data_IF_336034426415
#
_entry.id   IF_336034426415
#
_cell.length_a   1.000
_cell.length_b   1.000
_cell.length_c   1.000
_cell.angle_alpha   90.00
_cell.angle_beta   90.00
_cell.angle_gamma   90.00
#
_symmetry.space_group_name_H-M   'P 1'
#
loop_
_entity.id
_entity.type
_entity.pdbx_description
1 polymer ?
#
# COMPACT_ATOMS: atom_id res chain seq x y z
N UNK A 1 -7.50 12.04 11.84
CA UNK A 1 -7.82 10.56 11.27
C UNK A 1 -6.50 9.87 10.74
N UNK A 2 -6.16 8.73 10.71
CA UNK A 2 -5.74 8.12 10.04
C UNK A 2 -5.39 7.93 8.53
N UNK A 3 -5.14 8.66 7.79
CA UNK A 3 -5.31 9.50 6.19
C UNK A 3 -6.09 7.48 5.95
N UNK A 4 -7.36 6.70 6.38
CA UNK A 4 -7.79 5.38 5.55
C UNK A 4 -8.65 4.81 6.39
N UNK A 5 -8.78 3.86 6.68
CA UNK A 5 -9.64 2.61 7.19
C UNK A 5 -8.64 2.09 8.30
N UNK A 6 -9.40 1.37 9.82
CA UNK A 6 -8.97 0.75 10.79
C UNK A 6 -9.90 0.25 11.46
N UNK A 7 -9.85 -1.42 11.73
CA UNK A 7 -10.84 -1.84 12.19
C UNK A 7 -10.56 -3.33 12.48
N UNK A 8 -11.76 -4.08 13.24
CA UNK A 8 -11.61 -5.49 13.38
C UNK A 8 -12.16 -6.05 12.10
N UNK A 9 -11.07 -7.01 12.35
CA UNK A 9 -11.59 -7.39 10.74
C UNK A 9 -12.88 -8.89 11.09
N UNK A 10 -13.64 -9.13 10.22
CA UNK A 10 -14.67 -10.03 10.16
C UNK A 10 -16.04 -9.18 9.12
N UNK A 11 -17.30 -9.64 9.31
CA UNK A 11 -18.52 -9.80 8.11
C UNK A 11 -18.91 -8.37 8.84
N UNK A 12 -19.41 -7.56 7.91
CA UNK A 12 -19.83 -6.36 7.96
C UNK A 12 -19.24 -5.09 7.52
N UNK A 13 -19.98 -4.12 7.20
CA UNK A 13 -19.35 -2.33 7.17
C UNK A 13 -18.46 -1.70 8.16
N UNK A 14 -18.78 -2.68 9.60
CA UNK A 14 -17.69 -1.62 10.05
C UNK A 14 -16.73 -2.10 10.52
N UNK A 15 -16.25 -3.10 9.50
CA UNK A 15 -15.44 -3.89 9.81
C UNK A 15 -14.41 -4.56 9.11
N UNK A 16 -13.19 -4.84 8.87
CA UNK A 16 -12.31 -4.78 8.12
C UNK A 16 -12.12 -6.06 7.07
N UNK A 17 -12.60 -6.48 6.01
CA UNK A 17 -13.01 -7.72 5.04
C UNK A 17 -12.61 -6.88 3.64
N UNK A 18 -12.49 -7.87 2.89
CA UNK A 18 -12.42 -7.85 1.25
C UNK A 18 -13.16 -6.99 0.80
N UNK A 19 -14.71 -6.82 0.99
CA UNK A 19 -15.51 -5.60 0.74
C UNK A 19 -15.40 -4.55 0.91
N UNK A 20 -15.07 -3.90 2.23
CA UNK A 20 -14.77 -2.91 2.65
C UNK A 20 -13.55 -2.26 1.94
N UNK A 21 -12.46 -3.16 1.84
CA UNK A 21 -11.28 -2.50 1.47
C UNK A 21 -11.32 -2.62 -0.46
N UNK A 22 -12.16 -3.76 -0.57
CA UNK A 22 -12.66 -3.48 -2.15
C UNK A 22 -13.36 -2.05 -2.27
N UNK A 23 -14.39 -1.72 -1.35
CA UNK A 23 -14.57 -0.15 -1.67
C UNK A 23 -13.75 0.69 -1.25
N UNK A 24 -13.13 0.92 -0.70
CA UNK A 24 -11.69 1.99 -0.11
C UNK A 24 -11.15 1.70 -1.70
N UNK A 25 -10.62 0.85 -2.08
CA UNK A 25 -9.69 0.70 -2.97
C UNK A 25 -10.30 1.70 -4.61
N UNK A 26 -11.69 0.90 -4.55
CA UNK A 26 -12.31 1.58 -5.51
C UNK A 26 -12.64 2.90 -5.82
N UNK A 27 -12.72 3.69 -4.44
CA UNK A 27 -13.21 5.17 -4.32
C UNK A 27 -11.86 5.76 -4.51
N UNK A 28 -10.98 5.04 -4.11
CA UNK A 28 -9.25 5.63 -4.36
C UNK A 28 -9.11 5.48 -6.27
N UNK A 29 -9.06 4.57 -6.97
CA UNK A 29 -9.38 4.44 -7.96
C UNK A 29 -9.98 5.74 -8.90
N UNK A 30 -11.24 5.95 -8.83
CA UNK A 30 -11.83 6.90 -9.12
C UNK A 30 -11.42 8.39 -8.69
N UNK A 31 -11.05 8.73 -7.46
CA UNK A 31 -10.16 9.78 -7.76
C UNK A 31 -9.05 10.06 -8.28
N UNK A 32 -8.44 8.52 -8.31
CA UNK A 32 -6.70 9.09 -9.13
C UNK A 32 -7.12 9.57 -10.73
N UNK A 33 -8.33 8.58 -11.18
CA UNK A 33 -8.32 8.73 -12.60
C UNK A 33 -9.35 9.95 -12.69
N UNK A 34 -10.42 10.81 -12.07
CA UNK A 34 -10.79 11.97 -12.35
C UNK A 34 -9.76 13.35 -12.02
N UNK A 35 -8.71 13.26 -11.12
CA UNK A 35 -7.58 13.80 -10.60
C UNK A 35 -6.32 13.77 -11.74
N UNK A 36 -6.16 13.06 -12.30
CA UNK A 36 -4.45 12.76 -12.98
C UNK A 36 -4.84 12.24 -14.03
N UNK A 37 -4.62 12.29 -14.92
CA UNK A 37 -4.77 11.95 -16.12
C UNK A 37 -3.66 10.79 -16.64
N UNK A 38 -2.73 10.46 -15.92
CA UNK A 38 -1.81 9.64 -15.96
C UNK A 38 -1.61 8.87 -14.82
N UNK A 39 -2.81 8.91 -13.82
CA UNK A 39 -2.48 8.82 -12.30
C UNK A 39 -2.47 6.72 -12.81
N UNK A 40 -3.05 6.38 -13.82
CA UNK A 40 -3.22 5.16 -14.33
C UNK A 40 -1.94 4.12 -14.58
N UNK A 41 -1.44 5.16 -15.51
CA UNK A 41 -0.14 4.81 -15.91
C UNK A 41 1.05 4.90 -14.73
N UNK A 42 1.29 5.61 -14.30
CA UNK A 42 2.13 5.73 -13.04
C UNK A 42 2.18 4.99 -12.27
N UNK A 43 0.57 4.19 -11.98
CA UNK A 43 0.43 3.43 -10.83
C UNK A 43 0.17 3.62 -9.40
N UNK A 44 0.10 2.82 -8.62
CA UNK A 44 0.04 2.71 -6.91
C UNK A 44 1.17 1.39 -6.74
N UNK A 45 2.04 1.73 -5.39
CA UNK A 45 2.46 0.97 -5.01
C UNK A 45 1.51 0.14 -4.05
N UNK A 46 1.77 -1.33 -3.40
CA UNK A 46 1.14 -1.44 -2.21
C UNK A 46 2.22 -2.55 -1.69
N UNK A 47 1.95 -2.18 -0.46
CA UNK A 47 2.84 -2.74 0.31
C UNK A 47 2.27 -3.61 1.63
N UNK A 48 2.44 -4.13 2.07
CA UNK A 48 1.67 -5.36 3.85
C UNK A 48 2.14 -5.58 4.74
N UNK A 49 1.57 -5.52 5.97
CA UNK A 49 2.48 -6.13 7.07
C UNK A 49 2.10 -7.67 7.44
N UNK A 50 2.75 -8.40 8.32
CA UNK A 50 2.53 -9.71 8.88
C UNK A 50 1.23 -9.84 9.90
N UNK A 51 -0.03 -8.98 9.42
CA UNK A 51 -1.26 -9.38 10.39
C UNK A 51 -1.84 -10.78 9.23
N UNK A 52 -2.87 -11.12 9.70
CA UNK A 52 -4.02 -12.15 9.56
C UNK A 52 -4.57 -11.01 8.62
N UNK A 53 -5.09 -11.67 6.65
CA UNK A 53 -5.45 -11.18 5.73
C UNK A 53 -4.68 -10.23 5.17
N UNK A 54 -3.40 -9.75 5.58
CA UNK A 54 -3.02 -8.38 4.91
C UNK A 54 -2.54 -9.15 3.81
N UNK A 55 -1.91 -10.18 2.93
CA UNK A 55 -1.72 -10.65 1.80
C UNK A 55 -2.57 -10.34 0.96
N UNK A 56 -4.09 -10.67 1.84
CA UNK A 56 -5.34 -11.31 0.79
C UNK A 56 -5.87 -9.84 0.49
N UNK A 57 -5.78 -8.96 1.62
CA UNK A 57 -6.21 -7.42 1.35
C UNK A 57 -5.19 -6.47 0.29
N UNK A 58 -3.93 -6.98 0.30
CA UNK A 58 -3.19 -6.50 -0.51
C UNK A 58 -3.30 -6.78 -1.85
N UNK A 59 -3.48 -8.22 -2.45
CA UNK A 59 -3.58 -8.59 -3.63
C UNK A 59 -5.49 -8.04 -4.52
N UNK A 60 -6.21 -8.30 -3.20
CA UNK A 60 -7.66 -7.43 -3.29
C UNK A 60 -7.28 -6.41 -4.10
N UNK A 61 -6.29 -5.66 -3.72
CA UNK A 61 -6.24 -4.07 -3.17
C UNK A 61 -5.43 -3.73 -5.10
N UNK A 62 -4.59 -4.51 -5.88
CA UNK A 62 -3.87 -4.52 -6.97
C UNK A 62 -4.65 -5.04 -7.96
N UNK A 63 -5.67 -6.25 -7.74
CA UNK A 63 -6.78 -6.19 -8.49
C UNK A 63 -8.00 -5.13 -8.88
N UNK A 64 -8.07 -4.64 -7.78
CA UNK A 64 -9.46 -3.47 -8.60
C UNK A 64 -8.48 -2.63 -9.17
N UNK A 65 -7.54 -2.47 -8.46
CA UNK A 65 -6.30 -1.01 -9.33
C UNK A 65 -6.33 -1.82 -10.67
N UNK A 66 -5.83 -2.91 -11.19
CA UNK A 66 -5.85 -3.34 -12.04
C UNK A 66 -6.83 -3.39 -12.83
N UNK A 67 -8.42 -3.46 -12.88
CA UNK A 67 -9.38 -3.79 -13.24
C UNK A 67 -10.19 -2.65 -13.48
N UNK A 68 -9.28 -1.06 -12.80
CA UNK A 68 -9.92 0.17 -13.12
C UNK A 68 -8.88 0.82 -14.43
N UNK A 69 -8.08 0.16 -14.73
CA UNK A 69 -6.45 0.33 -15.53
C UNK A 69 -5.54 1.39 -14.98
N UNK A 70 -5.53 1.02 -13.63
CA UNK A 70 -4.33 1.71 -12.99
C UNK A 70 -3.06 0.63 -12.44
N UNK A 71 -2.04 0.48 -13.24
CA UNK A 71 -1.28 0.01 -12.79
C UNK A 71 -0.63 -0.31 -11.24
N UNK A 72 -1.16 -1.48 -10.39
CA UNK A 72 -0.64 -1.62 -9.15
C UNK A 72 0.99 -2.56 -9.10
N UNK A 73 1.81 -2.11 -8.63
CA UNK A 73 2.95 -2.54 -8.04
C UNK A 73 3.03 -3.40 -6.80
N UNK A 74 2.49 -4.81 -6.51
CA UNK A 74 2.51 -5.08 -5.31
C UNK A 74 4.12 -5.75 -4.73
N UNK A 75 4.11 -5.79 -3.58
CA UNK A 75 5.55 -6.55 -2.85
C UNK A 75 4.99 -7.86 -3.49
N UNK A 76 5.50 -8.82 -2.97
CA UNK A 76 5.44 -10.61 -2.99
C UNK A 76 5.64 -11.15 -1.77
N UNK A 77 6.40 -10.26 -1.17
CA UNK A 77 5.56 -10.49 0.04
C UNK A 77 5.76 -9.04 1.63
N UNK A 78 5.93 -9.77 2.82
CA UNK A 78 5.77 -8.00 3.64
C UNK A 78 7.28 -7.36 3.42
N UNK A 79 6.33 -6.07 3.54
CA UNK A 79 7.38 -4.57 3.42
C UNK A 79 6.74 -4.06 4.37
N UNK A 80 8.02 -3.17 5.13
CA UNK A 80 7.46 -1.92 6.13
C UNK A 80 6.48 -0.72 5.76
N UNK A 81 6.32 -0.15 6.20
CA UNK A 81 5.59 1.44 5.67
C UNK A 81 6.54 2.74 5.41
N UNK A 82 8.05 2.52 5.66
CA UNK A 82 8.86 3.18 5.56
C UNK A 82 9.40 2.92 3.81
N UNK A 83 9.10 1.48 3.39
CA UNK A 83 9.53 0.60 2.03
C UNK A 83 8.34 1.40 1.22
N UNK A 84 7.07 1.22 1.46
CA UNK A 84 6.19 1.56 0.98
C UNK A 84 6.66 3.50 0.65
N UNK A 85 6.69 4.29 1.68
CA UNK A 85 6.98 5.64 1.04
C UNK A 85 8.16 6.18 0.37
N UNK A 86 8.95 4.95 0.62
CA UNK A 86 10.39 5.08 -0.68
C UNK A 86 9.68 4.52 -1.74
N UNK A 87 9.32 3.36 -2.17
CA UNK A 87 8.31 2.86 -3.64
C UNK A 87 7.99 4.14 -4.03
N UNK A 88 7.00 4.51 -3.82
CA UNK A 88 5.95 5.58 -4.23
C UNK A 88 6.62 6.21 -4.54
N UNK A 89 7.97 7.27 -4.74
CA UNK A 89 8.84 8.06 -5.05
C UNK A 89 9.48 7.44 -6.28
N UNK A 90 10.04 6.19 -5.80
CA UNK A 90 11.40 5.96 -6.71
C UNK A 90 10.64 4.95 -8.13
N UNK A 91 9.45 4.18 -7.75
CA UNK A 91 8.61 3.67 -8.43
C UNK A 91 8.11 5.25 -9.71
N UNK A 92 7.71 6.02 -9.29
CA UNK A 92 7.19 7.66 -9.89
C UNK A 92 5.83 7.29 -9.93
N UNK A 93 4.86 6.54 -8.71
CA UNK A 93 3.46 6.19 -8.83
C UNK A 93 2.39 7.27 -8.18
N UNK A 94 1.55 7.51 -8.93
CA UNK A 94 0.42 8.94 -8.17
C UNK A 94 0.57 8.73 -6.96
N UNK A 95 0.13 7.16 -6.44
CA UNK A 95 -0.38 6.75 -4.88
C UNK A 95 0.62 5.48 -4.11
N UNK A 96 0.39 5.55 -3.03
CA UNK A 96 0.63 3.99 -2.46
C UNK A 96 -0.51 3.82 -1.27
N UNK A 97 -0.11 2.53 -0.48
CA UNK A 97 -1.62 1.67 -0.03
C UNK A 97 -0.65 0.58 0.85
N UNK A 98 -0.72 1.13 2.21
CA UNK A 98 -0.29 -0.21 2.85
C UNK A 98 -1.21 -1.12 4.16
N UNK A 99 -1.40 -2.17 3.93
CA UNK A 99 -2.31 -2.50 4.54
C UNK A 99 -1.86 -2.95 6.33
N UNK A 100 -2.06 -2.21 7.06
CA UNK A 100 -1.40 -2.54 8.64
C UNK A 100 -2.25 -1.88 9.49
N UNK A 101 -2.21 -2.10 10.46
CA UNK A 101 -2.99 -1.99 11.60
C UNK A 101 -2.12 -1.45 12.60
N UNK A 102 -0.62 -1.09 12.73
CA UNK A 102 0.40 -0.54 12.92
C UNK A 102 0.80 -1.15 14.18
N UNK A 103 0.23 -0.96 15.41
CA UNK A 103 0.58 -1.85 16.78
C UNK A 103 -1.14 -1.96 17.34
N UNK A 104 -1.64 -2.09 16.89
CA UNK A 104 -3.24 -2.86 17.38
C UNK A 104 -3.42 -4.17 17.42
N UNK A 105 -4.31 -4.89 18.57
CA UNK A 105 -3.95 -5.70 18.81
C UNK A 105 -4.39 -6.95 17.11
N UNK A 106 -3.99 -7.95 17.29
CA UNK A 106 -4.11 -8.71 15.96
C UNK A 106 -5.47 -9.01 15.68
N UNK A 107 -6.51 -8.44 15.95
CA UNK A 107 -8.08 -9.27 15.58
C UNK A 107 -8.11 -7.55 14.81
N UNK A 108 -7.32 -6.71 14.45
CA UNK A 108 -7.35 -5.58 13.88
C UNK A 108 -6.43 -5.19 12.40
N UNK A 109 -6.91 -4.83 11.41
CA UNK A 109 -6.32 -4.29 10.44
C UNK A 109 -6.62 -2.98 9.43
N UNK A 110 -6.05 -2.41 8.83
CA UNK A 110 -6.09 -1.21 8.22
C UNK A 110 -5.88 -0.86 6.47
N UNK A 111 -6.13 -0.10 6.35
CA UNK A 111 -5.24 0.25 4.69
C UNK A 111 -5.21 1.98 4.88
N UNK A 112 -3.93 2.04 4.67
CA UNK A 112 -3.57 3.56 4.70
C UNK A 112 -3.17 3.77 3.55
N UNK A 113 -3.57 5.14 2.86
CA UNK A 113 -3.48 5.70 1.84
C UNK A 113 -1.90 6.82 1.45
N UNK A 114 -1.33 6.69 0.51
CA UNK A 114 -0.21 7.70 0.67
C UNK A 114 -0.27 7.94 -0.53
N UNK A 115 1.01 9.52 -0.64
CA UNK A 115 0.24 10.41 -2.43
C UNK A 115 1.65 10.26 -3.24
N UNK A 116 2.05 10.69 -3.86
CA UNK A 116 3.15 10.99 -5.08
C UNK A 116 4.60 11.14 -4.36
N UNK A 117 4.52 12.54 -3.11
CA UNK A 117 5.11 12.28 -2.14
C UNK A 117 5.88 11.65 -1.26
N UNK A 118 5.26 10.85 -1.02
CA UNK A 118 5.60 9.24 -0.13
C UNK A 118 5.20 10.03 0.87
N UNK A 119 4.30 10.90 1.56
CA UNK A 119 3.68 11.09 2.87
C UNK A 119 1.89 10.50 2.62
N UNK A 120 2.27 10.24 3.72
CA UNK A 120 0.00 10.20 3.98
C UNK A 120 -0.52 11.01 3.71
N UNK A 121 -1.57 10.54 2.94
CA UNK A 121 -2.66 11.46 2.38
C UNK A 121 -2.97 12.94 3.51
N UNK A 122 -3.18 13.83 3.38
CA UNK A 122 -3.42 14.57 4.30
C UNK A 122 -5.02 15.69 4.02
N UNK A 123 -5.54 16.08 5.09
CA UNK A 123 -6.76 17.22 4.47
C UNK A 123 -6.01 18.33 3.09
N UNK A 124 -6.89 18.28 2.09
CA UNK A 124 -8.38 17.93 1.91
C UNK A 124 -8.41 16.36 1.56
N UNK A 125 -7.42 15.98 0.56
CA UNK A 125 -7.24 14.62 -0.20
C UNK A 125 -8.19 13.71 0.30
N UNK A 126 -7.83 13.74 1.70
CA UNK A 126 -8.22 11.94 2.79
C UNK A 126 -9.67 12.26 3.04
N UNK A 127 -10.27 13.56 2.84
CA UNK A 127 -12.05 13.95 2.65
C UNK A 127 -12.61 13.80 1.54
N UNK A 128 -11.81 14.39 -0.02
CA UNK A 128 -12.24 14.03 -1.35
C UNK A 128 -12.10 12.59 -1.42
N UNK A 129 -10.94 11.79 -1.30
CA UNK A 129 -11.44 10.23 -1.48
C UNK A 129 -12.63 9.53 -0.81
N UNK A 130 -12.78 9.96 0.40
CA UNK A 130 -14.03 9.34 0.84
C UNK A 130 -14.96 10.03 0.42
N UNK A 131 -14.76 11.23 0.09
CA UNK A 131 -16.49 11.08 -0.57
C UNK A 131 -16.79 10.43 -1.96
N UNK A 132 -15.51 9.59 -2.42
CA UNK A 132 -15.43 8.95 -3.54
C UNK A 132 -16.16 7.25 -3.22
N UNK A 133 -15.39 7.46 -1.88
CA UNK A 133 -15.58 5.86 -1.01
C UNK A 133 -16.95 5.92 -1.19
N UNK A 134 -17.78 6.80 -0.47
CA UNK A 134 -19.10 7.08 -0.03
C UNK A 134 -20.37 6.78 -1.03
N UNK A 135 -19.61 7.94 -2.01
CA UNK A 135 -20.45 7.44 -3.27
C UNK A 135 -20.76 6.34 -3.82
N UNK A 136 -20.01 4.77 -3.73
CA UNK A 136 -20.50 3.63 -4.00
C UNK A 136 -21.43 2.98 -3.76
N UNK A 137 -22.33 3.21 -4.18
CA UNK A 137 -23.54 2.54 -3.30
C UNK A 137 -23.53 1.13 -3.14
N UNK A 138 -23.17 0.49 -3.94
CA UNK A 138 -23.05 -1.41 -3.91
C UNK A 138 -21.94 -1.81 -3.96
N UNK A 139 -21.36 -2.93 -3.25
CA UNK A 139 -20.26 -3.69 -3.32
C UNK A 139 -20.19 -4.58 -4.76
N UNK A 140 -21.39 -4.66 -5.52
CA UNK A 140 -21.30 -4.73 -7.29
C UNK A 140 -20.79 -4.18 -7.83
N UNK A 141 -20.88 -2.60 -7.65
CA UNK A 141 -19.82 -1.93 -8.79
C UNK A 141 -18.32 -1.70 -8.54
N UNK A 142 -17.86 -2.84 -7.39
CA UNK A 142 -16.50 -2.80 -7.01
C UNK A 142 -16.17 -3.55 -8.35
N UNK A 143 -15.30 -3.33 -9.33
CA UNK A 143 -14.50 -3.70 -10.47
C UNK A 143 -13.45 -4.66 -9.55
N UNK A 144 -13.06 -5.73 -10.23
CA UNK A 144 -12.31 -7.27 -10.36
C UNK A 144 -11.21 -7.35 -11.32
N UNK A 145 -10.72 -8.13 -11.55
CA UNK A 145 -9.74 -8.62 -12.83
C UNK A 145 -9.49 -9.91 -11.86
N UNK A 146 -8.87 -10.83 -13.31
CA UNK A 146 -8.25 -12.29 -12.88
C UNK A 146 -7.24 -11.66 -12.53
N UNK A 147 -6.41 -12.44 -11.61
CA UNK A 147 -4.87 -12.37 -11.41
C UNK A 147 -4.03 -12.64 -12.63
N UNK A 148 -4.47 -13.73 -13.61
CA UNK A 148 -3.85 -14.37 -14.57
C UNK A 148 -3.55 -13.18 -15.92
N UNK A 149 -4.97 -12.80 -16.11
CA UNK A 149 -5.55 -11.52 -17.05
C UNK A 149 -4.44 -10.28 -16.63
N UNK A 150 -4.70 -10.02 -15.23
CA UNK A 150 -3.96 -8.81 -14.70
C UNK A 150 -2.45 -8.63 -15.02
N UNK A 151 -1.90 -9.72 -14.17
CA UNK A 151 -0.43 -10.00 -14.64
C UNK A 151 -0.08 -9.90 -16.24
N UNK A 152 -0.77 -10.61 -17.09
CA UNK A 152 -0.60 -10.45 -18.47
C UNK A 152 -0.69 -9.11 -18.98
N UNK A 153 -2.13 -8.46 -18.47
CA UNK A 153 -1.56 -6.78 -19.38
C UNK A 153 -1.05 -6.33 -18.75
N UNK A 154 0.00 -6.65 -18.03
CA UNK A 154 1.31 -5.79 -17.28
C UNK A 154 0.40 -4.86 -16.15
N UNK A 155 -0.43 -5.30 -16.10
CA UNK A 155 -1.43 -4.14 -14.76
C UNK A 155 -1.51 -4.57 -13.43
N UNK A 156 -1.27 -5.53 -12.93
CA UNK A 156 -0.46 -6.16 -11.77
C UNK A 156 0.79 -6.46 -11.65
N UNK A 157 1.89 -6.26 -11.19
CA UNK A 157 3.44 -5.87 -11.26
C UNK A 157 3.84 -6.48 -9.68
N UNK A 158 4.35 -7.73 -9.93
CA UNK A 158 5.12 -8.01 -8.41
C UNK A 158 6.61 -7.21 -8.56
N UNK A 159 6.51 -6.75 -7.53
CA UNK A 159 7.88 -5.99 -7.09
C UNK A 159 8.38 -6.73 -5.57
N UNK A 160 9.68 -6.90 -5.51
CA UNK A 160 11.05 -7.02 -4.60
C UNK A 160 11.79 -6.60 -4.61
N UNK A 161 13.17 -7.70 -5.03
CA UNK A 161 14.06 -7.45 -4.78
C UNK A 161 14.83 -6.34 -4.93
N UNK A 162 14.40 -5.93 -6.59
CA UNK A 162 14.96 -4.27 -6.77
C UNK A 162 14.50 -3.24 -6.25
N UNK A 163 13.16 -3.07 -5.92
CA UNK A 163 13.11 -1.71 -4.68
C UNK A 163 13.59 -2.03 -3.46
N UNK A 164 13.66 -3.44 -3.02
CA UNK A 164 14.73 -3.84 -1.04
C UNK A 164 16.26 -3.52 -1.41
N UNK A 165 16.62 -3.63 -2.56
CA UNK A 165 18.14 -3.21 -2.83
C UNK A 165 18.13 -1.78 -2.56
N UNK A 166 17.39 -1.05 -3.82
CA UNK A 166 17.54 0.40 -3.62
C UNK A 166 17.32 1.20 -2.45
N UNK A 167 16.13 0.19 -2.03
CA UNK A 167 15.82 1.18 -0.22
C UNK A 167 17.04 1.14 0.62
N UNK A 168 17.44 -0.47 0.32
CA UNK A 168 18.96 -0.42 1.59
C UNK A 168 19.94 0.30 1.45
N UNK A 169 20.13 0.89 -0.17
CA UNK A 169 20.71 1.34 -0.21
C UNK A 169 21.30 2.76 0.11
N UNK A 170 19.37 3.64 0.26
CA UNK A 170 19.68 4.58 0.82
C UNK A 170 19.74 4.66 1.83
N UNK A 171 19.14 3.79 2.82
CA UNK A 171 18.96 3.70 4.14
C UNK A 171 20.13 3.88 4.63
N UNK A 172 21.25 2.73 4.19
CA UNK A 172 22.62 2.71 4.66
C UNK A 172 23.75 3.79 4.54
N UNK A 173 22.80 4.87 3.23
CA UNK A 173 23.58 6.24 2.94
C UNK A 173 23.50 7.11 3.81
N UNK A 174 22.57 6.95 4.72
CA UNK A 174 22.08 7.96 5.87
C UNK A 174 22.99 7.57 6.95
N UNK A 175 23.84 6.48 7.22
CA UNK A 175 24.89 6.69 8.06
C UNK A 175 26.10 7.19 8.08
N UNK A 176 26.26 7.99 9.28
CA UNK A 176 27.58 9.26 9.44
C UNK A 176 28.58 8.60 9.98
N UNK A 177 28.51 7.53 10.71
CA UNK A 177 29.95 6.99 11.24
C UNK A 177 30.21 5.07 10.49
N UNK A 178 30.17 5.09 9.27
CA UNK A 178 29.40 3.25 9.17
C UNK A 178 31.04 2.87 9.23
N UNK A 179 32.26 3.39 9.67
CA UNK A 179 33.29 2.73 9.84
C UNK A 179 32.74 2.34 11.32
N UNK A 180 32.41 3.03 12.25
CA UNK A 180 31.93 2.66 14.15
C UNK A 180 31.23 1.13 13.89
N UNK A 181 30.63 0.91 12.96
CA UNK A 181 29.98 -0.62 12.95
C UNK A 181 30.44 -1.30 12.53
N UNK A 182 31.54 -1.62 11.83
CA UNK A 182 32.69 -2.54 11.27
C UNK A 182 33.91 -2.65 12.60
N UNK A 183 33.78 -1.38 13.36
CA UNK A 183 35.13 -1.76 14.64
C UNK A 183 34.07 -2.36 15.99
N UNK A 184 32.88 -2.71 15.78
CA UNK A 184 32.04 -2.68 17.08
C UNK A 184 31.46 -3.85 17.01
N UNK A 185 31.44 -4.55 15.52
CA UNK A 185 30.47 -5.67 15.49
C UNK A 185 30.68 -6.73 16.46
N UNK A 186 31.95 -7.04 16.38
CA UNK A 186 32.42 -8.47 17.40
C UNK A 186 31.90 -8.50 19.36
N UNK A 187 31.67 -6.95 19.48
CA UNK A 187 31.56 -6.68 20.89
C UNK A 187 30.18 -6.35 21.09
N UNK A 188 29.30 -6.08 20.25
CA UNK A 188 28.34 -5.43 20.26
C UNK A 188 26.71 -6.34 20.11
N UNK A 189 25.99 -6.56 20.91
CA UNK A 189 25.05 -7.80 21.15
C UNK A 189 23.70 -6.82 21.13
N UNK A 190 23.01 -7.37 19.89
CA UNK A 190 21.55 -6.80 19.94
C UNK A 190 20.71 -7.79 20.09
N UNK A 191 19.67 -7.85 20.94
CA UNK A 191 18.21 -8.15 21.16
C UNK A 191 17.17 -7.65 20.23
N UNK A 192 16.86 -8.29 19.19
CA UNK A 192 15.84 -8.01 18.12
C UNK A 192 14.61 -8.74 18.27
N UNK A 193 13.84 -8.36 18.49
CA UNK A 193 11.84 -9.09 18.95
C UNK A 193 10.94 -8.21 17.59
#
# INVERSE_FOLDING_TARGET
GTGGLRGIMGAGTNRMNIYTVGKATQGLADYILENNPNGGKMGVAVAYDSRNMSPEFAKRTGLILAANGIKAYVFESLRPTPELSFSVRYLGCTAGVVITASHNPPEYNGYKVYWQDGGQVPFPRDGEIIKKVNAIESYACVKTMDYDKAVEEGLYVSIGADVDNEFIKNVKAQSINPDIVAKTADSLKIVYT
#
